data_IF_206895790957
#
_entry.id   IF_206895790957
#
_cell.length_a   1.000
_cell.length_b   1.000
_cell.length_c   1.000
_cell.angle_alpha   90.00
_cell.angle_beta   90.00
_cell.angle_gamma   90.00
#
_symmetry.space_group_name_H-M   'P 1'
#
loop_
_entity.id
_entity.type
_entity.pdbx_description
1 polymer ?
#
# COMPACT_ATOMS: atom_id res chain seq x y z
N UNK A 1 3.68 -15.09 1.56
CA UNK A 1 4.53 -13.56 1.88
C UNK A 1 3.93 -13.05 3.16
N UNK A 2 2.86 -12.74 3.54
CA UNK A 2 2.49 -12.24 5.01
C UNK A 2 2.01 -12.99 5.86
N UNK A 3 2.35 -12.80 6.86
CA UNK A 3 2.44 -13.62 8.39
C UNK A 3 1.79 -12.87 9.52
N UNK A 4 0.43 -13.51 9.89
CA UNK A 4 -0.28 -12.98 11.04
C UNK A 4 -1.02 -12.18 10.76
N UNK A 5 -2.32 -12.37 9.48
CA UNK A 5 -2.74 -11.60 9.11
C UNK A 5 -4.06 -11.81 8.63
N UNK A 6 -5.06 -10.69 8.57
CA UNK A 6 -6.23 -11.04 7.55
C UNK A 6 -6.60 -10.17 6.83
N UNK A 7 -7.94 -10.42 5.55
CA UNK A 7 -7.86 -9.52 4.44
C UNK A 7 -8.83 -9.34 4.18
N UNK A 8 -9.79 -8.80 3.11
CA UNK A 8 -10.58 -8.79 2.74
C UNK A 8 -10.31 -7.64 1.47
N UNK A 9 -10.89 -7.57 0.48
CA UNK A 9 -11.29 -6.56 -0.92
C UNK A 9 -12.59 -6.16 -0.88
N UNK A 10 -12.18 -4.61 -0.64
CA UNK A 10 -13.88 -3.70 -0.92
C UNK A 10 -14.23 -3.17 -2.19
N UNK A 11 -15.29 -3.09 -2.77
CA UNK A 11 -15.48 -2.29 -3.50
C UNK A 11 -16.66 -1.03 -3.23
N UNK A 12 -17.32 -1.24 -2.05
CA UNK A 12 -18.07 -0.31 -1.71
C UNK A 12 -17.54 0.36 -0.74
N UNK A 13 -18.09 1.29 0.11
CA UNK A 13 -17.46 2.19 1.00
C UNK A 13 -18.68 3.38 1.78
N UNK A 14 -19.09 3.27 3.04
CA UNK A 14 -19.96 4.50 3.24
C UNK A 14 -19.11 5.52 3.71
N UNK A 15 -19.60 6.43 3.38
CA UNK A 15 -19.79 7.51 3.09
C UNK A 15 -18.34 8.45 3.66
N UNK A 16 -18.28 8.29 4.78
CA UNK A 16 -16.77 8.75 4.97
C UNK A 16 -15.58 8.61 4.58
N UNK A 17 -15.36 6.81 4.79
CA UNK A 17 -14.52 6.10 3.86
C UNK A 17 -14.37 6.34 2.91
N UNK A 18 -15.65 6.74 2.13
CA UNK A 18 -15.77 7.05 0.26
C UNK A 18 -14.61 8.79 0.06
N UNK A 19 -14.86 9.47 0.97
CA UNK A 19 -14.25 10.58 0.92
C UNK A 19 -12.83 10.67 0.77
N UNK A 20 -12.50 10.08 2.17
CA UNK A 20 -10.87 9.47 2.74
C UNK A 20 -10.70 8.87 1.16
N UNK A 21 -11.41 7.91 0.42
CA UNK A 21 -10.37 6.74 -0.91
C UNK A 21 -10.40 7.52 -1.94
N UNK A 22 -11.54 8.53 -2.06
CA UNK A 22 -11.48 9.64 -3.12
C UNK A 22 -10.27 10.40 -3.31
N UNK A 23 -10.29 11.29 -2.44
CA UNK A 23 -8.44 11.73 -1.53
C UNK A 23 -7.73 11.12 -1.67
N UNK A 24 -7.31 9.85 -1.32
CA UNK A 24 -6.34 8.95 -1.79
C UNK A 24 -5.73 8.65 -3.55
N UNK A 25 -6.98 8.70 -3.82
CA UNK A 25 -7.12 8.27 -5.53
C UNK A 25 -6.29 9.68 -6.21
N UNK A 26 -6.80 10.92 -5.70
CA UNK A 26 -6.47 11.91 -6.31
C UNK A 26 -5.31 12.53 -5.99
N UNK A 27 -4.69 12.50 -4.78
CA UNK A 27 -3.26 12.38 -4.45
C UNK A 27 -2.19 11.66 -5.25
N UNK A 28 -2.16 9.90 -4.93
CA UNK A 28 -1.65 9.05 -5.33
C UNK A 28 -1.56 8.81 -6.97
N UNK A 29 -2.68 8.86 -7.72
CA UNK A 29 -2.76 8.42 -8.65
C UNK A 29 -3.12 9.18 -10.07
N UNK A 30 -2.71 9.06 -11.37
CA UNK A 30 -2.84 10.69 -12.47
C UNK A 30 -4.62 10.32 -12.76
N UNK A 31 -5.03 11.63 -12.68
CA UNK A 31 -6.42 11.97 -13.30
C UNK A 31 -6.47 11.26 -14.44
N UNK A 32 -7.77 10.46 -14.01
CA UNK A 32 -8.30 9.74 -15.29
C UNK A 32 -7.48 8.20 -15.98
N UNK A 33 -6.31 8.30 -14.95
CA UNK A 33 -5.41 6.42 -14.94
C UNK A 33 -6.59 5.55 -14.56
N UNK A 34 -6.44 4.47 -14.82
CA UNK A 34 -6.65 3.55 -14.01
C UNK A 34 -6.82 3.07 -12.83
N UNK A 35 -7.57 3.10 -12.31
CA UNK A 35 -7.92 2.24 -11.12
C UNK A 35 -8.07 1.02 -10.58
N UNK A 36 -7.28 0.34 -10.95
CA UNK A 36 -7.30 -1.36 -10.37
C UNK A 36 -8.36 -1.01 -8.82
N UNK A 37 -9.65 -2.10 -9.27
CA UNK A 37 -10.18 -2.65 -8.17
C UNK A 37 -10.22 -4.19 -7.65
N UNK A 38 -10.76 -4.79 -6.37
CA UNK A 38 -11.06 -3.95 -5.40
C UNK A 38 -9.80 -3.29 -4.85
N UNK A 39 -10.74 -2.52 -3.57
CA UNK A 39 -9.72 -1.78 -2.72
C UNK A 39 -9.24 -3.25 -1.64
N UNK A 40 -7.85 -3.41 -1.36
CA UNK A 40 -7.59 -4.36 -0.46
C UNK A 40 -7.36 -3.78 0.67
N UNK A 41 -7.71 -4.51 1.82
CA UNK A 41 -7.73 -3.96 3.35
C UNK A 41 -6.94 -5.19 4.04
N UNK A 42 -6.32 -4.74 4.56
CA UNK A 42 -5.20 -5.65 5.17
C UNK A 42 -5.13 -4.99 6.32
N UNK A 43 -5.11 -6.14 7.62
CA UNK A 43 -5.29 -6.45 9.13
C UNK A 43 -3.72 -7.43 9.53
N UNK A 44 -2.82 -6.65 9.77
CA UNK A 44 -2.01 -7.35 11.03
C UNK A 44 -2.22 -7.72 12.09
N UNK A 45 -1.75 -8.58 12.37
CA UNK A 45 -1.84 -8.86 14.30
C UNK A 45 -0.64 -8.18 14.60
N UNK A 46 -0.20 -7.99 16.00
CA UNK A 46 0.82 -7.20 16.62
C UNK A 46 2.09 -8.15 16.19
N UNK A 47 2.12 -9.51 16.06
CA UNK A 47 3.36 -10.19 15.51
C UNK A 47 3.24 -10.12 14.25
N UNK A 48 2.26 -9.80 13.23
CA UNK A 48 2.30 -9.99 12.25
C UNK A 48 3.45 -9.13 11.10
N UNK A 49 4.13 -9.79 10.21
CA UNK A 49 4.44 -8.77 9.10
C UNK A 49 4.51 -9.33 7.75
N UNK A 50 5.37 -8.80 6.97
CA UNK A 50 5.18 -9.21 5.29
C UNK A 50 6.78 -9.31 5.03
N UNK A 51 7.08 -10.21 4.68
CA UNK A 51 8.41 -10.86 3.97
C UNK A 51 8.73 -10.04 2.65
N UNK A 52 9.99 -9.54 2.43
CA UNK A 52 10.34 -9.13 1.31
C UNK A 52 9.96 -9.91 0.09
N UNK A 53 9.20 -8.61 -0.60
CA UNK A 53 8.70 -9.12 -2.24
C UNK A 53 8.35 -8.04 -3.03
N UNK A 54 8.16 -7.73 -4.25
CA UNK A 54 7.59 -7.39 -5.61
C UNK A 54 5.80 -7.75 -6.11
N UNK A 55 5.37 -6.73 -5.92
CA UNK A 55 3.51 -7.10 -6.34
C UNK A 55 3.84 -7.46 -7.60
N UNK A 56 3.11 -8.40 -7.98
CA UNK A 56 2.51 -8.72 -9.41
C UNK A 56 2.25 -7.68 -10.56
N UNK A 57 3.50 -7.76 -11.25
CA UNK A 57 3.61 -6.87 -12.71
C UNK A 57 1.75 -7.07 -13.12
N UNK A 58 1.10 -8.01 -13.25
CA UNK A 58 0.39 -8.54 -14.11
C UNK A 58 -0.98 -8.31 -13.27
N UNK A 59 -0.64 -7.85 -11.83
CA UNK A 59 -2.14 -7.39 -11.26
C UNK A 59 -1.75 -6.57 -10.32
N UNK A 60 -0.61 -5.12 -10.48
CA UNK A 60 -0.47 -4.16 -10.12
C UNK A 60 -0.32 -3.21 -11.56
N UNK A 61 -0.52 -1.77 -11.44
CA UNK A 61 0.30 -1.09 -12.02
C UNK A 61 1.55 -0.31 -11.80
N UNK A 62 1.64 0.84 -12.15
CA UNK A 62 3.17 1.12 -11.80
C UNK A 62 2.71 2.13 -10.43
N UNK A 63 1.61 2.43 -10.33
CA UNK A 63 1.68 2.96 -8.59
C UNK A 63 1.44 1.93 -7.70
N UNK A 64 1.55 1.30 -6.56
CA UNK A 64 1.12 1.43 -5.29
C UNK A 64 0.93 2.73 -4.12
N UNK A 65 -0.09 2.30 -3.77
CA UNK A 65 -0.62 3.75 -2.85
C UNK A 65 -1.53 3.05 -1.47
N UNK A 66 -0.76 3.21 -0.14
CA UNK A 66 -1.33 2.50 1.07
C UNK A 66 -1.38 3.54 2.31
N UNK A 67 -2.81 3.67 2.78
CA UNK A 67 -3.16 4.03 4.16
C UNK A 67 -2.96 3.09 5.35
N UNK A 68 -1.70 3.54 6.62
CA UNK A 68 -1.50 3.19 7.61
C UNK A 68 -2.57 3.65 8.70
N UNK A 69 -3.41 2.80 10.10
CA UNK A 69 -4.38 3.12 10.21
C UNK A 69 -4.04 2.59 11.81
N UNK A 70 -3.84 1.61 12.50
CA UNK A 70 -4.09 1.64 14.14
C UNK A 70 -2.70 2.05 14.98
N UNK A 71 -1.62 1.60 14.37
CA UNK A 71 -0.20 1.95 14.91
C UNK A 71 0.98 2.09 14.20
N UNK A 72 1.99 2.52 14.14
CA UNK A 72 3.24 2.68 12.99
C UNK A 72 3.86 1.70 13.13
N UNK A 73 4.69 1.39 11.43
CA UNK A 73 5.37 0.13 11.15
C UNK A 73 6.27 1.37 10.52
N UNK A 74 7.75 -0.16 9.90
CA UNK A 74 9.12 0.27 9.41
C UNK A 74 8.07 -0.57 8.14
N UNK A 75 8.59 0.26 6.87
CA UNK A 75 8.58 -0.71 5.45
C UNK A 75 9.93 -0.21 4.90
N UNK A 76 10.97 -1.19 4.56
CA UNK A 76 11.95 -1.38 3.94
C UNK A 76 12.15 -1.66 2.37
N UNK A 77 12.42 -1.09 2.09
CA UNK A 77 12.59 -1.19 0.67
C UNK A 77 14.20 -1.41 0.27
N UNK A 78 14.33 -3.07 -0.30
CA UNK A 78 15.76 -3.21 -1.11
C UNK A 78 15.62 -3.03 -2.48
N UNK A 79 16.93 -2.87 -3.78
CA UNK A 79 16.97 -3.32 -4.56
C UNK A 79 16.76 -4.58 -5.23
N UNK A 80 16.22 -5.10 -5.72
CA UNK A 80 16.78 -6.66 -5.99
C UNK A 80 17.87 -6.73 -7.04
N UNK A 81 17.88 -6.29 -7.71
CA UNK A 81 19.57 -5.82 -8.69
C UNK A 81 20.46 -5.82 -7.21
N UNK A 82 20.74 -4.75 -6.08
CA UNK A 82 21.69 -4.66 -5.58
C UNK A 82 21.12 -4.43 -3.97
N UNK A 83 21.05 -5.50 -2.85
CA UNK A 83 20.93 -5.99 -1.60
C UNK A 83 21.14 -4.76 -1.05
N UNK A 84 22.71 -4.04 -1.14
CA UNK A 84 23.35 -2.71 -0.55
C UNK A 84 22.49 -1.59 -0.83
N UNK A 85 21.87 -1.15 -1.64
CA UNK A 85 20.61 -0.59 -1.63
C UNK A 85 19.20 -0.64 -1.33
N UNK A 86 19.66 0.44 -0.09
CA UNK A 86 18.62 -0.05 0.96
C UNK A 86 17.79 0.97 1.58
N UNK A 87 16.35 1.36 1.81
CA UNK A 87 15.91 2.71 2.70
C UNK A 87 14.60 2.16 3.40
N UNK A 88 14.65 3.00 4.77
CA UNK A 88 13.55 2.28 5.73
C UNK A 88 12.45 3.31 5.47
N UNK A 89 11.18 3.36 5.77
CA UNK A 89 10.15 4.23 5.64
C UNK A 89 9.79 4.43 6.98
N UNK A 90 9.67 5.09 7.88
CA UNK A 90 8.20 5.07 8.90
C UNK A 90 7.00 5.24 8.32
N UNK A 91 5.99 4.56 8.79
CA UNK A 91 4.29 4.83 8.47
C UNK A 91 4.11 4.94 9.62
N UNK A 92 3.69 6.03 9.97
CA UNK A 92 3.12 6.26 11.04
C UNK A 92 1.63 5.95 11.19
N UNK A 93 0.66 6.06 12.32
CA UNK A 93 -0.56 5.84 12.53
C UNK A 93 -1.38 6.72 11.38
N UNK A 94 -2.11 6.50 10.33
CA UNK A 94 -2.57 7.74 9.39
C UNK A 94 -1.70 7.92 8.46
N UNK A 95 -0.58 7.45 8.37
CA UNK A 95 0.28 8.09 7.28
C UNK A 95 -0.35 7.65 5.97
N UNK A 96 0.17 8.17 4.97
CA UNK A 96 0.21 7.78 3.43
C UNK A 96 1.30 7.48 2.88
N UNK A 97 1.67 6.39 2.06
CA UNK A 97 2.67 6.08 1.61
C UNK A 97 2.57 5.53 -0.09
N UNK A 98 3.35 6.33 -1.19
CA UNK A 98 3.46 6.04 -2.73
C UNK A 98 4.31 5.56 -3.08
N UNK A 99 4.34 4.55 -3.58
CA UNK A 99 4.90 3.87 -4.24
C UNK A 99 4.91 3.49 -5.87
N UNK A 100 6.04 4.85 -6.47
CA UNK A 100 5.99 4.71 -8.13
C UNK A 100 6.90 4.42 -8.66
N UNK A 101 6.93 3.82 -9.90
CA UNK A 101 7.84 3.88 -10.67
C UNK A 101 7.99 5.38 -11.18
N UNK A 102 8.92 6.14 -11.20
CA UNK A 102 9.17 7.17 -11.81
C UNK A 102 9.24 6.62 -13.84
N UNK A 103 9.21 7.33 -14.40
CA UNK A 103 9.22 7.50 -15.79
C UNK A 103 10.06 8.44 -16.22
#
# INVERSE_FOLDING_TARGET
AIHGFRETERLQWGGVCAGVVERLRATAFPEGGPLLGPVHVLDLDKAGFIKPHVDSVKFCGSTISGLCLLSDSVMRLVSVENSADWACLLLQRRSLYILSVSV
#
